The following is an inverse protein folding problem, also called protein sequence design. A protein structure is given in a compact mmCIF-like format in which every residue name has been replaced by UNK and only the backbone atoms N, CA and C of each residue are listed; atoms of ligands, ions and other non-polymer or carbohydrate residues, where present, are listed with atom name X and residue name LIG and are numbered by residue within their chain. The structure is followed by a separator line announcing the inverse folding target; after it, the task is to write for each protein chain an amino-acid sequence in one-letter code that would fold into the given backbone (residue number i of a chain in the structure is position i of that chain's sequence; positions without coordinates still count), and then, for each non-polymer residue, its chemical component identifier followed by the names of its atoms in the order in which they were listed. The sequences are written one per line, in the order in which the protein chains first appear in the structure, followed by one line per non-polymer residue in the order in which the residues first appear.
data_IF_147637279547
#
_entry.id   IF_147637279547
#
_cell.length_a   1.000
_cell.length_b   1.000
_cell.length_c   1.000
_cell.angle_alpha   90.00
_cell.angle_beta   90.00
_cell.angle_gamma   90.00
#
_symmetry.space_group_name_H-M   'P 1'
#
loop_
_entity.id
_entity.type
_entity.pdbx_description
1 polymer ?
#
# COMPACT_ATOMS: atom_id res chain seq x y z
N UNK A 1 -80.13 -34.36 30.72
CA UNK A 1 -80.69 -33.19 29.63
C UNK A 1 -79.41 -31.51 30.27
N UNK A 2 -77.91 -31.96 30.53
CA UNK A 2 -76.60 -32.58 29.42
C UNK A 2 -76.97 -31.01 28.15
N UNK A 3 -75.49 -30.93 28.46
CA UNK A 3 -74.77 -30.98 28.52
C UNK A 3 -73.01 -30.26 28.80
N UNK A 4 -72.24 -31.13 29.28
CA UNK A 4 -70.79 -30.36 29.27
C UNK A 4 -70.27 -30.93 28.02
N UNK A 5 -69.16 -30.01 27.30
CA UNK A 5 -68.32 -30.59 27.41
C UNK A 5 -67.21 -29.24 27.35
N UNK A 6 -65.94 -29.31 27.30
CA UNK A 6 -64.31 -28.62 27.04
C UNK A 6 -63.73 -28.21 25.71
N UNK A 7 -63.47 -27.33 25.82
CA UNK A 7 -62.58 -26.43 24.97
C UNK A 7 -61.47 -24.89 26.07
N UNK A 8 -60.05 -25.76 25.81
CA UNK A 8 -59.29 -24.33 26.04
C UNK A 8 -58.76 -24.05 24.88
N UNK A 9 -58.69 -22.72 24.38
CA UNK A 9 -57.24 -21.87 23.75
C UNK A 9 -57.21 -20.93 24.62
N UNK A 10 -55.86 -20.03 23.82
CA UNK A 10 -55.02 -18.62 24.99
C UNK A 10 -55.30 -17.68 23.71
N UNK A 11 -54.78 -16.35 24.07
CA UNK A 11 -55.12 -15.44 23.37
C UNK A 11 -54.10 -14.86 22.82
N UNK A 12 -54.61 -14.25 21.23
CA UNK A 12 -53.60 -13.55 20.69
C UNK A 12 -54.67 -12.92 19.59
N UNK A 13 -54.33 -11.45 18.66
CA UNK A 13 -53.46 -10.74 18.70
C UNK A 13 -53.90 -9.53 17.89
N UNK A 14 -53.03 -8.37 18.17
CA UNK A 14 -52.17 -7.51 18.36
C UNK A 14 -51.70 -6.07 17.91
N UNK A 15 -51.76 -4.81 19.20
CA UNK A 15 -51.08 -3.58 17.88
C UNK A 15 -50.35 -3.15 18.59
N UNK A 16 -48.92 -3.09 18.17
CA UNK A 16 -48.05 -2.72 18.67
C UNK A 16 -47.16 -1.33 17.85
N UNK A 17 -47.46 0.10 18.42
CA UNK A 17 -47.18 1.35 18.03
C UNK A 17 -45.87 1.48 18.23
N UNK A 18 -45.48 0.87 17.19
CA UNK A 18 -43.32 0.90 17.33
C UNK A 18 -42.99 2.14 16.34
N UNK A 19 -42.46 3.42 17.44
CA UNK A 19 -42.08 4.88 16.96
C UNK A 19 -40.72 4.09 16.10
N UNK A 20 -40.37 3.43 15.36
CA UNK A 20 -39.67 2.94 14.44
C UNK A 20 -37.99 4.55 14.53
N UNK A 21 -37.88 5.19 15.06
CA UNK A 21 -36.78 5.85 15.16
C UNK A 21 -35.60 5.31 14.48
N UNK A 22 -35.29 4.81 12.58
CA UNK A 22 -34.25 4.52 12.24
C UNK A 22 -32.69 5.12 12.32
N UNK A 23 -32.33 4.64 13.64
CA UNK A 23 -30.71 5.86 13.88
C UNK A 23 -30.16 4.90 12.34
N UNK A 24 -30.06 5.57 11.66
CA UNK A 24 -28.76 4.85 10.11
C UNK A 24 -27.83 5.44 10.50
N UNK A 25 -26.70 4.08 11.07
CA UNK A 25 -25.21 4.95 11.79
C UNK A 25 -24.69 4.83 10.05
N UNK A 26 -24.46 5.68 9.38
CA UNK A 26 -23.94 5.83 8.20
C UNK A 26 -22.29 5.81 8.76
N UNK A 27 -21.76 4.64 8.15
CA UNK A 27 -20.48 4.79 8.66
C UNK A 27 -19.40 5.50 7.37
N UNK A 28 -19.19 6.56 7.57
CA UNK A 28 -18.30 7.31 6.59
C UNK A 28 -17.01 6.79 6.73
N UNK A 29 -17.00 5.99 5.31
CA UNK A 29 -16.01 5.49 5.01
C UNK A 29 -14.90 6.53 4.62
N UNK A 30 -14.46 6.70 5.55
CA UNK A 30 -12.97 7.74 5.32
C UNK A 30 -12.12 7.58 3.89
N UNK A 31 -11.65 8.66 3.28
CA UNK A 31 -10.92 8.03 1.93
C UNK A 31 -9.96 7.69 2.26
N UNK A 32 -9.02 6.56 2.08
CA UNK A 32 -8.18 5.63 2.39
C UNK A 32 -7.11 6.05 1.71
N UNK A 33 -6.23 6.86 1.74
CA UNK A 33 -5.23 7.56 0.52
C UNK A 33 -3.99 6.82 0.48
N UNK A 34 -3.50 6.22 -0.39
CA UNK A 34 -2.35 5.22 -0.30
C UNK A 34 -1.31 6.04 -1.18
N UNK A 35 -0.17 5.89 -0.72
CA UNK A 35 1.08 6.41 -0.75
C UNK A 35 2.08 5.39 -1.51
N UNK A 36 2.62 6.05 -2.22
CA UNK A 36 3.63 4.75 -2.66
C UNK A 36 4.98 5.52 -2.44
N UNK A 37 5.68 4.29 -1.51
CA UNK A 37 7.08 4.65 -0.84
C UNK A 37 8.37 4.06 -1.05
N UNK A 38 9.11 4.25 -1.66
CA UNK A 38 10.43 3.97 -2.40
C UNK A 38 10.97 2.86 -1.46
N UNK A 39 11.13 1.62 -1.82
CA UNK A 39 11.93 0.78 -1.13
C UNK A 39 13.24 0.56 -0.34
N UNK A 40 14.22 1.43 -1.62
CA UNK A 40 15.12 2.32 -1.15
C UNK A 40 15.48 3.66 -1.78
N UNK A 41 16.30 4.83 -0.88
CA UNK A 41 16.39 5.89 -1.28
C UNK A 41 17.59 6.48 -1.14
N UNK A 42 18.35 7.54 -1.77
CA UNK A 42 19.55 7.86 -1.45
C UNK A 42 19.95 9.86 -1.65
N UNK A 43 20.36 10.48 -0.85
CA UNK A 43 20.62 11.94 -0.90
C UNK A 43 21.67 12.43 -2.02
N UNK A 44 22.33 11.65 -2.42
CA UNK A 44 23.06 11.84 -3.98
C UNK A 44 23.78 10.88 -4.76
N UNK A 45 24.37 10.98 -5.66
CA UNK A 45 25.10 9.80 -6.59
C UNK A 45 26.61 10.24 -6.28
N UNK A 46 27.94 10.47 -6.11
CA UNK A 46 28.78 10.14 -5.77
C UNK A 46 29.50 9.05 -6.90
N UNK A 47 29.07 8.06 -7.57
CA UNK A 47 29.69 7.05 -8.18
C UNK A 47 28.47 6.29 -9.31
N UNK A 48 28.41 7.04 -10.13
CA UNK A 48 28.04 6.28 -11.48
C UNK A 48 28.69 5.62 -12.20
N UNK A 49 28.80 4.26 -12.21
CA UNK A 49 29.24 3.52 -13.47
C UNK A 49 29.41 3.98 -14.53
N UNK A 50 30.46 3.56 -15.32
CA UNK A 50 30.35 3.20 -17.02
C UNK A 50 28.57 2.10 -17.21
N UNK A 51 27.91 2.92 -18.19
CA UNK A 51 26.70 1.79 -18.35
C UNK A 51 27.55 0.06 -18.98
N UNK A 52 26.82 -1.09 -18.23
CA UNK A 52 27.61 -2.10 -18.98
C UNK A 52 26.18 -2.61 -19.22
N UNK A 53 26.28 -3.89 -19.72
CA UNK A 53 25.11 -5.04 -19.86
C UNK A 53 25.17 -5.74 -18.77
N UNK A 54 24.22 -4.94 -18.06
CA UNK A 54 24.19 -5.89 -16.54
C UNK A 54 22.70 -6.41 -16.08
N UNK A 55 22.54 -6.93 -15.73
CA UNK A 55 21.14 -7.20 -14.14
C UNK A 55 22.15 -6.70 -12.93
N UNK A 56 20.95 -5.24 -12.73
CA UNK A 56 21.74 -4.66 -11.68
C UNK A 56 20.23 -4.27 -10.56
N UNK A 57 19.98 -4.83 -9.35
CA UNK A 57 19.67 -4.47 -7.85
C UNK A 57 20.14 -5.01 -6.55
N UNK A 58 19.19 -5.23 -5.86
CA UNK A 58 19.18 -5.83 -5.28
C UNK A 58 18.68 -6.90 -3.83
N UNK A 59 19.00 -7.94 -3.26
CA UNK A 59 18.04 -8.62 -2.26
C UNK A 59 17.79 -8.10 -1.28
N UNK A 60 16.87 -8.43 -1.02
CA UNK A 60 16.14 -7.92 0.34
C UNK A 60 14.97 -9.18 0.92
N UNK A 61 14.90 -9.13 2.24
CA UNK A 61 13.53 -10.06 3.05
C UNK A 61 12.14 -8.85 3.41
N UNK A 62 11.28 -9.19 2.95
CA UNK A 62 9.98 -8.54 3.76
C UNK A 62 9.75 -8.86 5.32
N UNK A 63 9.30 -7.84 5.64
CA UNK A 63 9.52 -7.62 7.41
C UNK A 63 8.48 -8.60 7.92
N UNK A 64 7.86 -8.48 9.09
CA UNK A 64 6.62 -9.08 9.46
C UNK A 64 5.96 -9.02 8.88
N UNK A 65 5.19 -8.01 7.87
CA UNK A 65 3.40 -7.90 7.21
C UNK A 65 4.09 -8.18 6.12
N UNK A 66 2.45 -8.70 5.30
CA UNK A 66 2.96 -8.59 3.55
C UNK A 66 3.09 -7.06 3.50
N UNK A 67 3.94 -6.93 2.24
CA UNK A 67 3.73 -5.09 1.84
C UNK A 67 3.12 -5.60 0.46
N UNK A 68 2.22 -4.10 -0.27
CA UNK A 68 1.91 -4.07 -2.00
C UNK A 68 2.96 -3.52 -2.62
N UNK A 69 3.69 -4.16 -3.55
CA UNK A 69 4.19 -3.39 -4.53
C UNK A 69 3.08 -2.43 -5.82
N UNK A 70 3.50 -1.40 -5.73
CA UNK A 70 2.53 -1.03 -6.70
C UNK A 70 2.88 0.03 -8.19
N UNK A 71 4.45 0.10 -7.82
CA UNK A 71 5.06 1.01 -8.80
C UNK A 71 6.99 0.22 -8.93
N UNK A 72 7.11 -0.33 -10.41
CA UNK A 72 8.72 -0.51 -10.39
C UNK A 72 9.47 0.42 -11.18
N UNK A 73 10.69 0.53 -10.62
CA UNK A 73 11.04 1.60 -11.46
C UNK A 73 12.90 1.58 -11.47
N UNK A 74 13.56 2.19 -12.77
CA UNK A 74 14.85 2.36 -13.14
C UNK A 74 15.40 3.40 -12.54
N UNK A 75 17.14 3.88 -12.03
CA UNK A 75 17.61 4.83 -11.81
C UNK A 75 17.90 5.59 -13.28
N UNK A 76 17.68 6.61 -12.75
CA UNK A 76 17.65 8.10 -14.08
C UNK A 76 19.01 8.90 -13.22
N UNK A 77 19.91 8.94 -13.40
CA UNK A 77 21.29 9.42 -13.36
C UNK A 77 21.19 11.06 -13.77
N UNK A 78 21.29 12.05 -13.01
CA UNK A 78 21.48 13.58 -13.06
C UNK A 78 19.71 13.74 -13.10
N UNK A 79 18.56 12.69 -13.41
CA UNK A 79 17.08 12.77 -13.19
C UNK A 79 17.00 13.61 -14.98
N UNK A 80 17.55 13.92 -15.51
CA UNK A 80 17.53 14.20 -16.87
C UNK A 80 16.37 13.52 -18.20
N UNK A 81 16.51 12.22 -17.94
CA UNK A 81 15.94 11.39 -18.33
C UNK A 81 16.90 10.35 -18.83
N UNK A 82 16.09 8.46 -18.82
CA UNK A 82 16.56 7.62 -19.59
C UNK A 82 16.41 7.94 -21.06
N UNK A 83 17.79 7.59 -21.44
CA UNK A 83 17.90 7.46 -23.11
C UNK A 83 17.14 6.06 -23.68
N UNK A 84 17.11 5.00 -23.11
CA UNK A 84 16.71 3.33 -23.26
C UNK A 84 15.41 3.18 -22.59
N UNK A 85 14.59 2.13 -22.67
CA UNK A 85 14.12 1.39 -22.01
C UNK A 85 14.43 0.47 -21.56
N UNK A 86 14.28 -0.06 -19.86
CA UNK A 86 14.62 -0.62 -19.20
C UNK A 86 13.66 -2.15 -18.50
N UNK A 87 13.73 -2.98 -18.65
CA UNK A 87 13.42 -4.15 -17.90
C UNK A 87 13.55 -4.64 -16.41
N UNK A 88 12.54 -4.13 -15.27
CA UNK A 88 12.61 -4.09 -14.33
C UNK A 88 11.93 -5.46 -13.89
N UNK A 89 12.24 -5.89 -12.81
CA UNK A 89 11.40 -7.09 -12.75
C UNK A 89 11.77 -7.81 -10.64
N UNK A 90 10.83 -8.45 -10.04
CA UNK A 90 11.22 -8.65 -9.22
C UNK A 90 10.64 -10.19 -8.50
N UNK A 91 11.94 -10.81 -8.42
CA UNK A 91 11.99 -12.33 -8.50
C UNK A 91 12.02 -13.42 -7.38
N UNK A 92 11.24 -13.73 -6.73
CA UNK A 92 11.28 -14.91 -4.83
C UNK A 92 12.55 -15.62 -4.84
N UNK A 93 13.39 -15.41 -4.13
CA UNK A 93 14.74 -16.02 -3.97
C UNK A 93 14.33 -17.56 -4.01
N UNK A 94 13.73 -18.23 -3.34
CA UNK A 94 13.60 -19.77 -2.95
C UNK A 94 13.64 -20.94 -4.14
N UNK A 95 12.70 -19.77 -5.31
CA UNK A 95 12.44 -20.74 -6.39
C UNK A 95 13.04 -19.82 -8.01
N UNK A 96 14.02 -18.76 -7.70
CA UNK A 96 14.00 -18.09 -8.96
C UNK A 96 12.92 -17.49 -10.03
N UNK A 97 11.34 -17.64 -9.36
CA UNK A 97 10.37 -17.39 -9.82
C UNK A 97 10.49 -15.97 -10.55
N UNK A 98 9.86 -15.18 -11.13
CA UNK A 98 9.48 -14.03 -11.24
C UNK A 98 8.32 -13.66 -10.58
N UNK A 99 7.71 -12.98 -9.65
CA UNK A 99 6.87 -12.35 -9.17
C UNK A 99 6.03 -11.58 -10.20
N UNK A 100 6.74 -10.25 -10.52
CA UNK A 100 6.43 -9.24 -11.14
C UNK A 100 7.31 -8.57 -12.25
N UNK A 101 6.90 -8.54 -13.04
CA UNK A 101 8.02 -6.98 -13.96
C UNK A 101 7.42 -6.16 -14.55
N UNK A 102 7.55 -4.99 -15.17
CA UNK A 102 7.22 -3.54 -15.97
C UNK A 102 8.78 -3.63 -17.31
N UNK A 103 8.31 -2.51 -18.27
CA UNK A 103 9.60 -2.18 -18.67
C UNK A 103 9.43 -0.42 -18.06
N UNK A 104 10.11 0.43 -17.86
CA UNK A 104 10.29 1.53 -17.86
C UNK A 104 10.78 2.33 -19.09
N UNK A 105 9.80 3.11 -19.67
CA UNK A 105 10.61 3.62 -20.97
C UNK A 105 11.63 4.80 -20.99
N UNK A 106 11.93 4.78 -21.65
CA UNK A 106 12.95 6.46 -22.45
C UNK A 106 12.08 7.79 -22.07
N UNK A 107 12.89 8.48 -22.07
CA UNK A 107 12.77 9.79 -21.85
C UNK A 107 12.17 10.06 -20.21
N UNK A 108 11.39 11.44 -20.21
CA UNK A 108 10.89 12.03 -18.98
C UNK A 108 9.28 11.91 -18.57
N UNK A 109 8.94 11.00 -19.35
CA UNK A 109 7.00 11.01 -18.95
C UNK A 109 6.80 10.05 -18.03
N UNK A 110 7.84 9.47 -16.87
CA UNK A 110 7.85 8.29 -16.21
C UNK A 110 8.47 9.40 -14.84
N UNK A 111 7.11 9.34 -13.39
CA UNK A 111 7.02 9.93 -12.24
C UNK A 111 8.55 9.67 -11.99
N UNK A 112 9.33 10.60 -11.89
CA UNK A 112 10.39 11.21 -11.22
C UNK A 112 10.58 11.02 -9.79
N UNK A 113 11.03 10.24 -8.82
CA UNK A 113 11.26 10.25 -7.50
C UNK A 113 12.24 9.34 -6.91
N UNK A 114 13.10 10.87 -5.61
CA UNK A 114 14.57 10.55 -5.35
C UNK A 114 15.45 10.55 -6.61
N UNK A 115 16.13 9.62 -7.18
CA UNK A 115 16.77 9.15 -8.49
C UNK A 115 16.12 8.58 -9.10
N UNK A 116 14.97 7.87 -9.28
CA UNK A 116 14.55 6.73 -9.95
C UNK A 116 12.96 7.24 -10.86
N UNK A 117 12.81 6.37 -12.04
CA UNK A 117 11.15 7.03 -12.56
C UNK A 117 11.16 5.55 -12.51
N UNK A 118 9.63 5.94 -12.15
CA UNK A 118 8.52 4.48 -11.93
C UNK A 118 7.79 4.62 -13.07
N UNK A 119 6.88 3.37 -12.95
CA UNK A 119 5.89 2.69 -13.77
C UNK A 119 5.25 2.13 -12.84
N UNK A 120 3.83 2.40 -12.51
CA UNK A 120 2.61 1.95 -11.84
C UNK A 120 2.70 0.29 -12.43
N UNK A 121 2.64 -0.52 -11.87
CA UNK A 121 2.43 -2.00 -12.21
C UNK A 121 0.42 -2.50 -11.60
N UNK A 122 0.55 -3.71 -11.90
CA UNK A 122 -0.39 -4.12 -11.26
C UNK A 122 -0.08 -4.33 -9.49
N UNK A 123 -0.74 -4.32 -8.95
CA UNK A 123 -0.51 -4.21 -7.34
C UNK A 123 -0.49 -5.55 -7.04
N UNK A 124 0.41 -5.79 -6.14
CA UNK A 124 1.05 -7.37 -6.46
C UNK A 124 1.78 -7.49 -4.13
N UNK A 125 1.02 -8.25 -4.27
CA UNK A 125 1.75 -8.81 -2.53
C UNK A 125 3.32 -9.48 -2.61
N UNK A 126 4.04 -9.16 -2.05
CA UNK A 126 5.26 -9.72 -1.61
C UNK A 126 4.98 -9.99 0.13
N UNK A 127 5.11 -11.35 0.21
CA UNK A 127 4.84 -12.02 1.53
C UNK A 127 5.73 -11.94 3.03
N UNK A 128 5.27 -11.93 3.72
CA UNK A 128 6.06 -11.17 5.55
C UNK A 128 7.37 -12.41 5.35
N UNK A 129 8.17 -11.62 6.11
CA UNK A 129 9.52 -12.48 6.29
C UNK A 129 10.03 -13.45 5.27
N UNK A 130 9.63 -13.16 3.63
CA UNK A 130 9.94 -13.92 2.43
C UNK A 130 11.25 -13.01 2.20
N UNK A 131 12.07 -13.41 1.37
CA UNK A 131 13.16 -13.02 0.34
C UNK A 131 13.22 -12.69 -1.39
N UNK A 132 13.31 -12.12 -1.39
CA UNK A 132 13.30 -11.42 -2.61
C UNK A 132 14.49 -10.83 -3.53
N UNK A 133 14.80 -10.78 -4.65
CA UNK A 133 15.64 -10.09 -5.17
C UNK A 133 14.91 -9.06 -6.09
N UNK A 134 15.39 -7.48 -6.57
CA UNK A 134 15.35 -6.98 -7.31
C UNK A 134 15.93 -6.51 -8.62
N UNK A 135 15.92 -6.41 -9.51
CA UNK A 135 16.98 -6.43 -10.64
C UNK A 135 16.29 -5.74 -12.09
N UNK A 136 17.26 -4.57 -12.58
CA UNK A 136 16.85 -3.91 -14.07
C UNK A 136 17.75 -4.59 -15.02
N UNK A 137 17.22 -4.68 -16.18
CA UNK A 137 18.56 -4.87 -17.25
C UNK A 137 19.28 -3.00 -17.55
N UNK A 138 20.29 -3.09 -17.33
CA UNK A 138 21.36 -1.71 -17.46
C UNK A 138 22.00 -2.29 -18.99
N UNK A 139 22.06 -1.29 -19.73
CA UNK A 139 22.41 -1.93 -21.27
C UNK A 139 23.43 -0.66 -21.11
N UNK A 140 24.61 -1.17 -22.23
CA UNK A 140 26.29 -0.90 -22.50
C UNK A 140 26.00 0.96 -23.14
N UNK A 141 26.72 1.13 -22.40
CA UNK A 141 26.66 2.87 -23.21
C UNK A 141 25.57 3.14 -23.35
N UNK A 142 24.64 3.42 -22.70
CA UNK A 142 23.46 3.89 -21.98
C UNK A 142 23.43 4.63 -20.67
N UNK A 143 22.01 4.35 -19.99
CA UNK A 143 21.77 5.06 -18.95
C UNK A 143 22.57 3.82 -18.06
N UNK A 144 23.84 4.86 -16.51
CA UNK A 144 24.43 3.65 -16.30
C UNK A 144 23.60 3.47 -14.72
N UNK A 145 23.96 2.66 -13.63
CA UNK A 145 23.72 1.91 -12.79
C UNK A 145 24.60 3.22 -11.51
N UNK A 146 24.26 3.37 -10.60
CA UNK A 146 25.06 4.09 -9.10
C UNK A 146 25.55 2.96 -7.97
N UNK A 147 26.02 3.24 -7.57
CA UNK A 147 26.99 2.15 -6.56
C UNK A 147 27.33 3.12 -5.59
N UNK A 148 27.01 2.18 -4.22
CA UNK A 148 27.69 3.37 -2.67
C UNK A 148 27.67 4.92 -2.63
N UNK A 149 25.84 4.81 -2.94
CA UNK A 149 24.94 6.33 -3.03
C UNK A 149 25.14 6.65 -1.49
N UNK A 150 25.30 7.93 -1.41
CA UNK A 150 25.27 8.64 -0.61
C UNK A 150 24.31 8.93 0.50
N UNK A 151 24.12 8.61 1.51
CA UNK A 151 22.86 8.64 2.33
C UNK A 151 21.65 7.74 2.08
N UNK A 152 21.88 6.58 1.70
CA UNK A 152 21.71 5.29 1.41
C UNK A 152 20.60 4.84 3.00
N UNK A 153 19.16 4.74 2.70
CA UNK A 153 18.19 5.19 2.59
C UNK A 153 17.22 3.36 2.61
N UNK A 154 16.72 2.72 3.97
CA UNK A 154 15.78 1.40 3.41
C UNK A 154 14.26 1.39 4.02
N UNK A 155 13.27 1.47 3.30
CA UNK A 155 11.91 1.40 3.84
C UNK A 155 11.97 0.37 5.01
N UNK A 156 11.07 0.50 6.27
CA UNK A 156 11.67 0.01 7.33
C UNK A 156 10.50 -1.13 7.19
N UNK A 157 9.84 -1.26 5.98
CA UNK A 157 9.16 -2.66 5.49
C UNK A 157 9.72 -3.75 4.68
N UNK A 158 10.96 -3.68 4.61
CA UNK A 158 11.58 -4.52 4.18
C UNK A 158 13.23 -4.36 4.84
N UNK A 159 13.92 -5.64 4.63
CA UNK A 159 14.84 -5.87 5.12
C UNK A 159 16.21 -6.00 4.42
N UNK A 160 17.38 -4.63 3.89
CA UNK A 160 18.04 -4.82 3.37
C UNK A 160 19.22 -5.98 3.33
N UNK A 161 19.87 -6.99 2.49
CA UNK A 161 20.80 -7.65 2.17
C UNK A 161 22.04 -7.50 1.32
N UNK A 162 22.12 -7.77 0.28
CA UNK A 162 23.18 -7.56 -0.34
C UNK A 162 23.05 -6.72 -1.66
N UNK A 163 23.81 -6.23 -2.62
CA UNK A 163 23.89 -6.11 -3.85
C UNK A 163 23.05 -7.12 -4.70
N UNK A 164 22.80 -7.41 -6.00
CA UNK A 164 21.94 -8.45 -6.23
C UNK A 164 22.45 -8.09 -7.74
N UNK A 165 23.12 -9.20 -8.45
CA UNK A 165 23.95 -8.72 -10.30
C UNK A 165 24.06 -9.85 -10.82
N UNK A 166 23.95 -9.31 -12.53
CA UNK A 166 24.60 -10.56 -13.43
C UNK A 166 25.21 -10.33 -14.73
N UNK A 167 26.56 -9.70 -14.63
CA UNK A 167 27.60 -9.27 -15.65
C UNK A 167 27.13 -10.15 -17.02
N UNK A 168 27.28 -9.44 -17.97
CA UNK A 168 27.05 -9.75 -19.60
C UNK A 168 25.89 -10.08 -20.03
N UNK A 169 25.02 -9.11 -19.71
CA UNK A 169 23.17 -9.65 -20.28
C UNK A 169 22.32 -8.33 -20.26
N UNK A 170 21.63 -8.69 -21.31
CA UNK A 170 21.02 -7.21 -21.78
C UNK A 170 19.04 -8.26 -21.64
N UNK A 171 19.05 -9.52 -20.81
CA UNK A 171 18.05 -9.88 -20.51
C UNK A 171 17.68 -9.87 -19.14
N UNK A 172 16.14 -9.63 -18.66
CA UNK A 172 15.58 -9.96 -17.08
C UNK A 172 15.45 -11.13 -16.90
N UNK A 173 16.39 -11.58 -16.10
CA UNK A 173 16.61 -12.41 -15.47
C UNK A 173 16.73 -12.27 -13.99
N UNK A 174 16.92 -13.58 -13.36
CA UNK A 174 17.10 -13.94 -11.97
C UNK A 174 18.18 -13.23 -11.60
N UNK A 175 19.19 -12.47 -10.43
CA UNK A 175 20.37 -12.21 -10.19
C UNK A 175 21.26 -13.59 -10.13
N UNK A 176 22.43 -13.91 -10.95
CA UNK A 176 23.02 -15.12 -10.75
C UNK A 176 23.94 -14.62 -9.40
N UNK A 177 24.42 -13.48 -8.87
CA UNK A 177 25.31 -13.38 -8.16
C UNK A 177 24.76 -12.06 -7.16
N UNK A 178 25.55 -12.10 -5.91
CA UNK A 178 25.71 -11.43 -4.72
C UNK A 178 26.65 -10.64 -4.39
N UNK A 179 26.88 -9.35 -3.98
CA UNK A 179 27.92 -8.87 -3.86
C UNK A 179 27.96 -7.98 -2.29
N UNK A 180 28.28 -8.60 -1.10
CA UNK A 180 28.40 -7.52 0.08
C UNK A 180 29.55 -6.59 0.34
N UNK A 181 30.80 -6.24 -0.85
CA UNK A 181 32.00 -5.47 -0.32
C UNK A 181 30.86 -3.65 -0.73
N UNK A 182 29.89 -3.50 -1.62
CA UNK A 182 29.39 -2.44 -1.83
C UNK A 182 27.48 -2.45 -1.29
N UNK A 183 27.03 -1.16 -0.57
CA UNK A 183 25.82 -1.23 -0.42
C UNK A 183 25.01 -2.09 -1.35
N UNK A 184 25.16 -1.37 -2.55
CA UNK A 184 24.38 -2.07 -3.83
C UNK A 184 24.73 -1.58 -5.18
N UNK A 185 24.54 -1.83 -6.56
CA UNK A 185 24.30 -2.05 -7.79
C UNK A 185 23.04 -1.56 -8.26
N UNK A 186 22.53 -0.15 -8.17
CA UNK A 186 21.29 0.21 -8.13
C UNK A 186 20.95 1.03 -9.38
N UNK A 187 20.52 -0.19 -10.13
CA UNK A 187 19.87 0.03 -11.80
C UNK A 187 18.36 -0.16 -11.42
N UNK A 188 17.65 -0.91 -10.64
CA UNK A 188 16.66 -1.13 -9.92
C UNK A 188 16.02 -0.64 -8.69
N UNK A 189 14.67 -0.53 -8.42
CA UNK A 189 13.85 -0.29 -7.43
C UNK A 189 12.11 -0.26 -7.49
N UNK A 190 11.51 -0.45 -6.19
CA UNK A 190 10.19 -0.92 -6.66
C UNK A 190 9.49 0.48 -5.35
N UNK A 191 8.39 0.79 -5.40
CA UNK A 191 7.28 1.57 -4.63
C UNK A 191 6.43 0.54 -3.53
N UNK A 192 6.15 0.92 -2.65
CA UNK A 192 5.24 0.16 -1.68
C UNK A 192 4.38 0.83 -1.15
N UNK A 193 3.22 0.66 -1.71
CA UNK A 193 2.19 1.47 -0.94
C UNK A 193 1.58 1.12 0.13
N UNK A 194 1.55 2.51 0.74
CA UNK A 194 1.49 2.54 2.28
C UNK A 194 -0.05 2.83 2.22
N UNK A 195 -1.17 2.30 2.93
CA UNK A 195 -2.56 2.93 3.79
C UNK A 195 -2.51 4.07 4.56
N UNK A 196 -1.91 4.99 4.58
CA UNK A 196 -2.24 6.07 5.84
C UNK A 196 -4.22 5.61 6.56
N UNK A 197 -3.82 5.68 7.32
CA UNK A 197 -5.30 5.72 8.29
C UNK A 197 -5.27 7.21 8.57
N UNK A 198 -6.50 8.38 7.74
CA UNK A 198 -6.66 9.44 8.01
C UNK A 198 -7.14 9.36 9.10
N UNK A 199 -6.97 10.35 10.51
CA UNK A 199 -7.24 9.97 11.62
C UNK A 199 -8.29 10.25 11.89
N UNK A 200 -9.69 9.51 12.12
CA UNK A 200 -10.60 10.19 12.05
C UNK A 200 -11.76 11.73 12.42
N UNK A 201 -11.83 12.68 10.86
CA UNK A 201 -12.18 13.40 11.46
C UNK A 201 -13.33 13.39 12.24
N UNK A 202 -13.42 14.57 12.83
CA UNK A 202 -14.84 14.58 14.10
C UNK A 202 -16.10 15.45 13.02
N UNK A 203 -16.80 14.65 12.86
CA UNK A 203 -17.50 14.76 11.89
C UNK A 203 -18.71 15.39 12.78
N UNK A 204 -19.04 16.94 12.47
CA UNK A 204 -19.89 17.37 13.41
C UNK A 204 -21.44 17.31 13.82
N UNK A 205 -21.63 16.43 12.60
CA UNK A 205 -22.85 15.87 12.54
C UNK A 205 -23.50 14.81 13.52
N UNK A 206 -22.14 14.39 14.33
CA UNK A 206 -22.60 13.47 15.07
C UNK A 206 -22.48 13.96 16.71
N UNK A 207 -22.05 15.50 16.61
CA UNK A 207 -22.27 16.28 18.15
C UNK A 207 -23.26 16.42 18.03
N UNK A 208 -23.87 17.04 17.12
CA UNK A 208 -24.88 17.94 16.79
C UNK A 208 -26.76 17.04 17.66
N UNK A 209 -26.14 15.72 17.18
CA UNK A 209 -27.34 14.69 17.30
C UNK A 209 -27.81 14.65 18.80
N UNK A 210 -26.25 14.49 19.65
CA UNK A 210 -26.55 14.43 20.89
C UNK A 210 -26.92 15.77 21.63
N UNK A 211 -27.08 16.49 21.10
CA UNK A 211 -27.25 17.86 21.98
C UNK A 211 -28.99 18.23 21.42
N UNK A 212 -29.21 17.55 20.39
CA UNK A 212 -30.69 17.79 19.74
C UNK A 212 -31.44 16.72 20.62
N UNK A 213 -30.87 15.41 20.68
CA UNK A 213 -32.14 14.62 21.48
C UNK A 213 -32.05 14.93 23.00
N UNK A 214 -31.31 15.61 23.57
CA UNK A 214 -31.31 15.98 25.16
C UNK A 214 -32.30 16.87 25.47
N UNK A 215 -32.35 17.60 24.35
CA UNK A 215 -33.65 18.97 24.20
C UNK A 215 -35.34 18.09 24.28
N UNK A 216 -34.95 17.57 23.15
CA UNK A 216 -36.90 17.01 22.93
C UNK A 216 -36.82 15.95 24.35
N UNK A 217 -35.93 15.67 24.54
CA UNK A 217 -36.41 14.37 25.80
C UNK A 217 -36.96 15.00 27.03
N UNK A 218 -36.24 16.15 27.35
CA UNK A 218 -36.99 17.50 28.68
C UNK A 218 -37.98 17.95 28.45
N UNK A 219 -38.25 18.12 26.86
CA UNK A 219 -38.96 19.08 26.55
C UNK A 219 -40.35 18.40 26.75
N UNK A 220 -40.75 16.68 26.90
CA UNK A 220 -41.66 15.97 26.65
C UNK A 220 -41.95 15.82 28.23
N UNK A 221 -40.84 15.19 29.08
CA UNK A 221 -41.02 15.16 30.58
C UNK A 221 -42.25 16.44 31.10
N UNK A 222 -41.28 17.60 30.80
CA UNK A 222 -42.30 18.65 31.62
C UNK A 222 -43.70 18.63 30.81
N UNK A 223 -44.03 17.92 30.13
CA UNK A 223 -45.43 18.10 29.48
C UNK A 223 -46.32 16.89 29.92
N UNK A 224 -45.72 15.36 30.24
CA UNK A 224 -46.47 14.74 30.80
C UNK A 224 -46.70 14.80 32.53
N UNK A 225 -45.45 15.58 33.10
CA UNK A 225 -45.62 15.91 34.54
C UNK A 225 -47.00 16.85 34.86
N UNK A 226 -47.19 17.59 33.73
CA UNK A 226 -48.33 18.36 33.70
C UNK A 226 -49.58 18.33 33.41
N UNK A 227 -49.99 16.81 32.79
CA UNK A 227 -51.17 16.01 32.65
C UNK A 227 -51.48 15.40 33.91
N UNK A 228 -51.19 15.37 34.57
CA UNK A 228 -50.95 13.52 35.71
C UNK A 228 -51.51 14.83 37.02
N UNK A 229 -52.07 16.32 36.55
CA UNK A 229 -52.15 16.74 37.81
C UNK A 229 -53.60 17.70 38.08
N UNK A 230 -54.41 17.08 37.19
CA UNK A 230 -56.06 17.47 36.75
C UNK A 230 -56.75 16.26 36.98
#
# INVERSE_FOLDING_TARGET
METLDFMVKLPLTASLIAIGTAIGVAIATSPVFAISIAAIDFTGDPNSSPSLDYLDGFQFTVGTSNIIVDQLGYYDARQDGLLVAHDVGIFLESNQQLVVSTTVPSGTETNLSGFFRYVGIKPTILFANTTYRVAGVSIANQDPFTYDPTGFSVNPAIIYKSAAYTPNTTVLAFPSSLDGGFIGYFGANFTISATTPVPFEFNPVLGLGILGGLFIAKKISGKLLKKGKN
#
